data_IF_843805276001
#
_entry.id   IF_843805276001
#
_cell.length_a   1.000
_cell.length_b   1.000
_cell.length_c   1.000
_cell.angle_alpha   90.00
_cell.angle_beta   90.00
_cell.angle_gamma   90.00
#
_symmetry.space_group_name_H-M   'P 1'
#
loop_
_entity.id
_entity.type
_entity.pdbx_description
1 polymer ?
#
# COMPACT_ATOMS: atom_id res chain seq x y z
N UNK A 1 2.40 -51.05 19.62
CA UNK A 1 2.35 -49.87 20.93
C UNK A 1 3.54 -49.17 19.95
N UNK A 2 4.79 -49.21 19.32
CA UNK A 2 5.43 -48.18 18.88
C UNK A 2 5.37 -47.59 17.35
N UNK A 3 4.32 -48.00 17.01
CA UNK A 3 4.31 -47.32 15.62
C UNK A 3 3.32 -46.12 15.35
N UNK A 4 2.40 -47.11 16.80
CA UNK A 4 0.93 -45.78 16.86
C UNK A 4 1.08 -44.32 17.56
N UNK A 5 2.76 -45.06 18.48
CA UNK A 5 3.03 -43.38 18.80
C UNK A 5 3.55 -42.56 17.99
N UNK A 6 4.61 -43.10 16.92
CA UNK A 6 5.17 -42.12 15.84
C UNK A 6 4.17 -41.79 14.88
N UNK A 7 3.29 -42.87 14.36
CA UNK A 7 1.98 -41.59 13.77
C UNK A 7 1.43 -40.83 14.12
N UNK A 8 1.04 -40.82 15.75
CA UNK A 8 0.30 -39.54 16.19
C UNK A 8 1.32 -38.59 16.71
N UNK A 9 2.89 -38.82 16.65
CA UNK A 9 3.91 -37.81 16.64
C UNK A 9 4.10 -36.67 15.38
N UNK A 10 3.98 -37.57 14.48
CA UNK A 10 3.81 -37.22 12.56
C UNK A 10 3.04 -36.17 12.44
N UNK A 11 1.77 -36.20 12.93
CA UNK A 11 0.49 -35.99 12.52
C UNK A 11 0.57 -34.46 13.50
N UNK A 12 1.33 -34.63 15.10
CA UNK A 12 0.90 -33.44 16.01
C UNK A 12 1.86 -32.38 15.10
N UNK A 13 3.18 -33.24 14.47
CA UNK A 13 3.84 -32.36 13.96
C UNK A 13 3.69 -31.29 12.54
N UNK A 14 2.87 -32.09 12.08
CA UNK A 14 2.66 -31.54 11.05
C UNK A 14 1.14 -30.47 10.87
N UNK A 15 0.92 -30.73 11.77
CA UNK A 15 -0.14 -29.55 12.21
C UNK A 15 -0.26 -28.73 12.84
N UNK A 16 1.45 -28.63 13.49
CA UNK A 16 2.08 -27.79 14.27
C UNK A 16 2.59 -26.80 12.89
N UNK A 17 3.32 -27.37 12.35
CA UNK A 17 3.84 -26.76 11.16
C UNK A 17 2.62 -25.72 10.02
N UNK A 18 1.84 -26.69 10.17
CA UNK A 18 0.88 -25.75 9.28
C UNK A 18 0.58 -24.24 10.03
N UNK A 19 -0.01 -24.70 11.15
CA UNK A 19 -0.60 -23.39 11.62
C UNK A 19 0.51 -22.20 11.94
N UNK A 20 1.87 -22.38 12.12
CA UNK A 20 2.45 -21.56 12.03
C UNK A 20 3.48 -20.55 11.09
N UNK A 21 2.26 -20.15 9.99
CA UNK A 21 2.62 -19.61 8.62
C UNK A 21 1.38 -19.12 8.31
N UNK A 22 0.86 -18.23 9.11
CA UNK A 22 0.27 -16.97 9.27
C UNK A 22 0.72 -15.63 9.08
N UNK A 23 1.49 -14.91 8.15
CA UNK A 23 2.27 -13.98 8.25
C UNK A 23 1.51 -13.04 8.22
N UNK A 24 0.84 -12.13 8.89
CA UNK A 24 0.23 -11.03 8.53
C UNK A 24 0.97 -10.07 7.09
N UNK A 25 0.17 -9.07 6.54
CA UNK A 25 0.94 -8.11 6.12
C UNK A 25 1.26 -6.95 6.78
N UNK A 26 2.74 -6.81 6.88
CA UNK A 26 2.91 -5.37 7.70
C UNK A 26 3.64 -4.26 6.81
N UNK A 27 3.83 -3.36 7.43
CA UNK A 27 4.44 -2.06 6.95
C UNK A 27 5.34 -1.26 7.69
N UNK A 28 6.31 -0.78 7.19
CA UNK A 28 6.81 0.11 7.73
C UNK A 28 6.88 1.67 7.62
N UNK A 29 7.29 2.66 8.63
CA UNK A 29 7.25 4.23 8.32
C UNK A 29 8.34 4.80 8.55
N UNK A 30 8.60 5.52 7.40
CA UNK A 30 7.65 6.78 6.33
C UNK A 30 7.36 5.74 5.26
N UNK A 31 5.69 6.28 4.87
CA UNK A 31 5.40 5.66 3.76
C UNK A 31 5.80 6.82 2.85
N UNK A 32 5.93 7.72 2.54
CA UNK A 32 6.51 8.70 1.82
C UNK A 32 7.75 9.68 2.66
N UNK A 33 8.58 10.12 1.80
CA UNK A 33 9.61 10.99 2.32
C UNK A 33 10.65 11.17 1.55
N UNK A 34 10.88 12.71 1.21
CA UNK A 34 9.82 13.55 1.70
C UNK A 34 8.90 13.60 1.28
N UNK A 35 7.90 14.64 1.93
CA UNK A 35 6.95 15.47 1.15
C UNK A 35 5.79 14.30 1.26
N UNK A 36 5.41 13.41 2.84
CA UNK A 36 4.31 12.63 3.08
C UNK A 36 3.21 13.30 3.64
N UNK A 37 3.04 15.23 3.60
CA UNK A 37 2.02 15.67 4.13
C UNK A 37 0.94 15.45 3.48
N UNK A 38 -0.36 15.56 3.84
CA UNK A 38 -1.79 15.70 3.45
C UNK A 38 -2.21 14.10 2.67
N UNK A 39 -1.48 13.14 3.30
CA UNK A 39 -1.83 11.63 2.91
C UNK A 39 -3.33 10.95 2.61
N UNK A 40 -3.77 11.22 1.32
CA UNK A 40 -5.02 10.10 0.84
C UNK A 40 -4.44 9.05 -0.08
N UNK A 41 -5.04 7.86 1.01
CA UNK A 41 -5.20 6.49 0.00
C UNK A 41 -6.20 5.86 -0.19
N UNK A 42 -6.47 5.40 -1.28
CA UNK A 42 -7.56 4.30 -2.01
C UNK A 42 -7.11 3.09 -1.93
N UNK A 43 -7.74 2.00 -2.06
CA UNK A 43 -7.79 1.07 -2.67
C UNK A 43 -8.90 0.79 -3.70
N UNK A 44 -8.31 -0.01 -5.10
CA UNK A 44 -8.75 -0.07 -5.81
C UNK A 44 -8.83 -1.08 -7.23
N UNK A 45 -9.23 -2.34 -7.66
CA UNK A 45 -8.76 -3.04 -8.64
C UNK A 45 -7.71 -3.74 -8.10
N UNK A 46 -7.37 -4.25 -7.03
CA UNK A 46 -6.01 -4.63 -6.34
C UNK A 46 -4.76 -3.92 -6.10
N UNK A 47 -4.61 -2.56 -6.39
CA UNK A 47 -3.67 -1.85 -6.05
C UNK A 47 -4.15 -0.86 -5.13
N UNK A 48 -3.04 -0.18 -3.89
CA UNK A 48 -3.23 0.94 -3.91
C UNK A 48 -2.84 1.87 -4.18
N UNK A 49 -3.62 3.39 -3.92
CA UNK A 49 -3.35 4.51 -4.95
C UNK A 49 -2.96 5.82 -3.58
N UNK A 50 -1.71 5.98 -3.93
CA UNK A 50 -1.09 6.80 -2.68
C UNK A 50 -1.18 8.62 -3.38
N UNK A 51 -1.63 10.38 -2.88
CA UNK A 51 -1.35 10.89 -2.75
C UNK A 51 -0.80 11.56 -1.81
N UNK A 52 -0.42 13.16 -2.38
CA UNK A 52 0.44 13.78 -1.08
C UNK A 52 0.72 14.93 -1.88
N UNK A 53 0.34 15.95 -0.64
CA UNK A 53 0.98 16.99 -1.02
C UNK A 53 2.63 17.61 -1.41
N UNK A 54 2.43 17.86 -2.84
CA UNK A 54 3.70 17.69 -3.67
C UNK A 54 3.89 19.21 -3.67
N UNK A 55 3.14 20.60 -3.51
CA UNK A 55 3.11 21.99 -3.78
C UNK A 55 3.12 22.25 -5.08
N UNK A 56 3.70 21.70 -5.88
CA UNK A 56 3.70 22.07 -7.54
C UNK A 56 2.41 21.39 -8.48
N UNK A 57 2.22 20.07 -8.32
CA UNK A 57 1.74 19.42 -8.60
C UNK A 57 0.50 18.17 -8.23
N UNK A 58 -0.58 17.47 -8.89
CA UNK A 58 -0.93 16.33 -8.58
C UNK A 58 -0.03 15.21 -8.86
N UNK A 59 0.10 14.25 -7.57
CA UNK A 59 0.91 12.81 -8.50
C UNK A 59 0.11 11.64 -7.74
N UNK A 60 0.01 10.75 -8.82
CA UNK A 60 -0.48 9.33 -7.72
C UNK A 60 0.78 8.31 -7.82
N UNK A 61 1.04 7.66 -6.37
CA UNK A 61 1.74 6.47 -6.48
C UNK A 61 1.34 5.05 -6.39
N UNK A 62 1.36 4.74 -7.11
CA UNK A 62 0.66 3.50 -6.65
C UNK A 62 1.49 1.99 -6.81
N UNK A 63 0.69 1.16 -5.90
CA UNK A 63 1.42 -0.27 -5.79
C UNK A 63 0.66 -1.38 -5.06
N UNK A 64 0.84 -2.81 -5.22
CA UNK A 64 -0.11 -3.84 -4.71
C UNK A 64 0.22 -3.82 -3.59
N UNK A 65 0.91 -3.23 -2.46
CA UNK A 65 0.83 -3.28 -1.03
C UNK A 65 1.11 -2.09 -0.81
N UNK A 66 0.76 -1.74 1.05
CA UNK A 66 1.21 -0.28 1.17
C UNK A 66 2.38 -0.18 1.46
N UNK A 67 3.35 -1.30 1.66
CA UNK A 67 4.63 -1.07 1.75
C UNK A 67 5.42 -0.66 0.35
N UNK A 68 5.21 -1.39 -0.71
CA UNK A 68 5.36 -0.95 -1.94
C UNK A 68 5.10 0.17 -2.03
N UNK A 69 4.16 0.89 -1.30
CA UNK A 69 3.69 2.54 -1.81
C UNK A 69 5.33 2.94 -1.56
N UNK A 70 6.27 2.87 -1.02
CA UNK A 70 7.40 3.64 -1.06
C UNK A 70 8.41 3.31 -2.70
N UNK A 71 8.12 2.77 -3.28
CA UNK A 71 8.96 2.57 -4.22
C UNK A 71 7.76 2.62 -5.64
N UNK A 72 6.51 2.32 -5.09
CA UNK A 72 5.54 2.36 -6.24
C UNK A 72 6.03 3.16 -8.14
N UNK A 73 5.18 3.13 -8.78
CA UNK A 73 4.79 3.41 -10.26
C UNK A 73 4.38 4.95 -9.68
N UNK A 74 4.97 5.76 -9.92
CA UNK A 74 4.36 7.60 -9.64
C UNK A 74 4.09 8.20 -11.23
N UNK A 75 2.84 8.90 -11.25
CA UNK A 75 2.48 9.14 -12.32
C UNK A 75 2.05 10.95 -11.91
N UNK A 76 2.10 12.11 -12.64
CA UNK A 76 1.72 13.37 -12.50
C UNK A 76 0.33 12.93 -13.26
N UNK A 77 -0.78 13.50 -12.33
CA UNK A 77 -1.92 13.33 -13.43
C UNK A 77 -2.68 15.41 -13.68
N UNK A 78 -1.74 16.00 -13.01
CA UNK A 78 -1.98 17.46 -13.18
C UNK A 78 -1.10 18.45 -12.67
N UNK A 79 -0.55 19.02 -13.44
CA UNK A 79 0.26 19.86 -13.81
C UNK A 79 0.12 21.52 -13.98
N UNK A 80 0.16 23.14 -13.78
CA UNK A 80 -0.43 23.72 -14.81
C UNK A 80 1.03 24.92 -14.74
N UNK A 81 1.14 25.81 -15.59
CA UNK A 81 2.29 26.64 -15.71
C UNK A 81 1.08 28.36 -15.59
N UNK A 82 -0.02 28.38 -15.46
CA UNK A 82 -0.70 29.23 -15.36
C UNK A 82 -0.39 29.82 -13.85
N UNK A 83 -0.04 31.28 -13.73
CA UNK A 83 0.67 31.88 -11.99
C UNK A 83 -0.54 31.79 -11.58
N UNK A 84 -2.06 32.25 -11.80
CA UNK A 84 -3.25 32.20 -10.97
C UNK A 84 -3.44 30.99 -10.22
N UNK A 85 -2.92 29.48 -10.63
CA UNK A 85 -3.54 28.26 -10.58
C UNK A 85 -1.97 27.48 -10.39
N UNK A 86 -0.56 27.27 -10.95
CA UNK A 86 0.47 26.63 -10.87
C UNK A 86 0.99 26.33 -9.44
N UNK A 87 0.70 26.86 -8.11
CA UNK A 87 1.35 27.14 -7.11
C UNK A 87 0.34 27.26 -6.13
N UNK A 88 1.17 26.63 -4.87
CA UNK A 88 0.37 25.99 -3.61
C UNK A 88 -0.36 24.89 -4.01
N UNK A 89 -0.35 23.74 -4.55
CA UNK A 89 -1.17 22.59 -5.01
C UNK A 89 -1.26 21.57 -3.64
N UNK A 90 -1.93 21.79 -2.90
CA UNK A 90 -2.39 21.08 -1.98
C UNK A 90 -3.31 19.78 -1.47
N UNK A 91 -3.58 19.32 -0.58
CA UNK A 91 -3.90 18.00 0.38
C UNK A 91 -5.15 17.88 -1.33
N UNK A 92 -4.16 17.02 -2.76
CA UNK A 92 -5.12 16.14 -3.22
C UNK A 92 -5.99 14.88 -2.82
N UNK A 93 -7.33 14.79 -3.45
CA UNK A 93 -8.00 13.45 -2.95
C UNK A 93 -8.19 12.83 -4.12
N UNK A 94 -8.65 11.53 -4.27
CA UNK A 94 -9.69 11.07 -5.45
C UNK A 94 -9.79 9.84 -5.19
N UNK A 95 -11.12 9.90 -5.67
CA UNK A 95 -12.54 8.78 -5.40
C UNK A 95 -12.69 8.40 -6.64
N UNK A 96 -13.22 7.33 -6.44
CA UNK A 96 -14.08 6.32 -7.50
C UNK A 96 -15.21 6.60 -7.47
N UNK A 97 -16.10 7.23 -8.13
CA UNK A 97 -17.05 7.63 -8.37
C UNK A 97 -18.20 6.81 -9.07
N UNK A 98 -19.13 6.02 -9.04
CA UNK A 98 -20.15 5.86 -9.82
C UNK A 98 -19.31 4.89 -11.06
N UNK A 99 -17.76 4.54 -10.84
CA UNK A 99 -16.86 3.81 -12.16
C UNK A 99 -16.11 5.23 -12.42
N UNK A 100 -15.92 6.10 -12.32
CA UNK A 100 -15.13 6.96 -12.72
C UNK A 100 -14.32 8.15 -11.61
#
# INVERSE_FOLDING_TARGET
>A
MASSLRSVLCFLLTTLLLLGSTNAATFSNPLKDPNGSDPYVVYVDGYYYLTTTTWTDVQITRATTLEGLKTGEVQVVWSDTDASRCCSVWAPEFHLIDGV
#
